data_IF_961493828383
#
_entry.id   IF_961493828383
#
_cell.length_a   1.000
_cell.length_b   1.000
_cell.length_c   1.000
_cell.angle_alpha   90.00
_cell.angle_beta   90.00
_cell.angle_gamma   90.00
#
_symmetry.space_group_name_H-M   'P 1'
#
loop_
_entity.id
_entity.type
_entity.pdbx_description
1 polymer ?
#
# COMPACT_ATOMS: atom_id res chain seq x y z
N UNK A 1 -6.86 15.79 -13.77
CA UNK A 1 -6.57 16.79 -12.09
C UNK A 1 -7.71 16.41 -11.81
N UNK A 2 -7.56 15.92 -10.53
CA UNK A 2 -8.72 15.21 -9.11
C UNK A 2 -8.43 16.68 -8.60
N UNK A 3 -10.22 17.46 -8.43
CA UNK A 3 -10.45 18.46 -7.05
C UNK A 3 -11.11 17.99 -6.03
N UNK A 4 -10.56 18.29 -5.10
CA UNK A 4 -11.84 18.36 -3.96
C UNK A 4 -12.87 19.34 -3.60
N UNK A 5 -13.64 19.87 -3.74
CA UNK A 5 -14.84 20.98 -4.00
C UNK A 5 -14.97 21.46 -2.52
N UNK A 6 -15.54 20.42 -1.76
CA UNK A 6 -16.01 21.52 -0.36
C UNK A 6 -15.42 20.53 0.95
N UNK A 7 -15.76 21.00 1.99
CA UNK A 7 -15.97 20.71 3.53
C UNK A 7 -14.16 19.73 4.00
N UNK A 8 -14.45 19.09 4.78
CA UNK A 8 -12.57 19.08 5.00
C UNK A 8 -12.09 17.86 4.77
N UNK A 9 -11.06 17.95 4.57
CA UNK A 9 -9.49 16.96 3.58
C UNK A 9 -8.73 16.36 5.18
N UNK A 10 -9.15 15.23 5.14
CA UNK A 10 -8.08 14.15 5.62
C UNK A 10 -7.33 13.73 4.78
N UNK A 11 -6.08 13.53 5.96
CA UNK A 11 -4.72 12.62 5.63
C UNK A 11 -5.01 11.35 6.60
N UNK A 12 -4.59 10.19 5.84
CA UNK A 12 -4.32 8.70 6.84
C UNK A 12 -3.30 8.71 6.49
N UNK A 13 -2.18 7.72 7.10
CA UNK A 13 -1.16 7.16 6.51
C UNK A 13 -0.55 5.84 7.64
N UNK A 14 -0.01 4.75 6.97
CA UNK A 14 0.42 3.46 7.38
C UNK A 14 1.88 3.51 6.48
N UNK A 15 2.35 2.39 7.57
CA UNK A 15 3.48 1.35 7.07
C UNK A 15 3.56 0.29 7.85
N UNK A 16 3.57 -0.49 6.68
CA UNK A 16 3.54 -2.02 6.91
C UNK A 16 4.57 -2.88 6.52
N UNK A 17 5.27 -3.81 7.02
CA UNK A 17 6.24 -5.34 6.08
C UNK A 17 5.23 -5.76 5.45
N UNK A 18 5.89 -6.32 4.34
CA UNK A 18 4.65 -6.54 3.39
C UNK A 18 5.12 -8.40 3.36
N UNK A 19 6.25 -8.48 3.61
CA UNK A 19 7.08 -9.99 3.79
C UNK A 19 8.40 -9.96 4.48
N UNK A 20 8.60 -10.37 5.28
CA UNK A 20 9.87 -11.08 5.65
C UNK A 20 10.46 -12.78 5.30
N UNK A 21 10.71 -12.68 3.87
CA UNK A 21 10.61 -14.48 3.61
C UNK A 21 11.85 -15.42 3.66
N UNK A 22 13.30 -14.51 4.24
CA UNK A 22 14.58 -15.17 4.34
C UNK A 22 14.72 -15.87 5.67
N UNK A 23 13.62 -15.32 6.29
CA UNK A 23 13.50 -15.73 8.23
C UNK A 23 13.27 -17.55 7.73
N UNK A 24 11.81 -17.62 6.83
CA UNK A 24 10.85 -18.51 6.76
C UNK A 24 10.83 -19.47 5.49
N UNK A 25 12.15 -18.77 4.55
CA UNK A 25 12.28 -19.96 3.43
C UNK A 25 11.04 -19.50 2.60
N UNK A 26 10.05 -17.90 2.36
CA UNK A 26 9.18 -17.85 1.52
C UNK A 26 9.65 -17.90 0.26
N UNK A 27 8.43 -17.39 -0.75
CA UNK A 27 8.65 -17.63 -1.94
C UNK A 27 9.42 -16.31 -2.18
N UNK A 28 9.45 -14.94 -2.08
CA UNK A 28 10.07 -14.03 -2.35
C UNK A 28 11.53 -14.03 -2.28
N UNK A 29 12.16 -14.56 -1.14
CA UNK A 29 13.35 -15.25 -1.08
C UNK A 29 14.15 -16.53 -1.76
N UNK A 30 12.97 -18.03 -1.97
CA UNK A 30 13.74 -18.66 -2.84
C UNK A 30 12.81 -18.96 -4.05
N UNK A 31 11.22 -18.43 -4.25
CA UNK A 31 10.95 -18.69 -5.57
C UNK A 31 11.50 -17.94 -6.73
N UNK A 32 11.32 -17.97 -8.18
CA UNK A 32 11.29 -17.55 -9.46
C UNK A 32 9.95 -17.31 -9.87
N UNK A 33 10.03 -16.53 -11.39
CA UNK A 33 9.43 -16.19 -11.75
C UNK A 33 7.92 -14.82 -11.46
N UNK A 34 7.01 -15.13 -11.55
CA UNK A 34 6.18 -14.04 -10.82
C UNK A 34 5.66 -13.97 -9.89
N UNK A 35 5.76 -12.98 -8.76
CA UNK A 35 5.34 -13.12 -7.61
C UNK A 35 4.76 -12.22 -6.91
N UNK A 36 3.59 -12.50 -6.00
CA UNK A 36 3.07 -10.89 -5.82
C UNK A 36 2.66 -11.10 -4.13
N UNK A 37 2.69 -10.35 -3.29
CA UNK A 37 2.12 -10.26 -1.89
C UNK A 37 1.39 -8.94 -2.03
N UNK A 38 -0.13 -9.06 -1.67
CA UNK A 38 -1.37 -8.51 -1.50
C UNK A 38 -1.60 -8.08 0.00
N UNK A 39 -1.84 -7.07 0.37
CA UNK A 39 -2.26 -6.40 1.25
C UNK A 39 -3.50 -5.62 1.46
N UNK A 40 -4.87 -5.88 2.05
CA UNK A 40 -6.08 -5.63 2.24
C UNK A 40 -5.52 -4.18 3.24
N UNK A 41 -5.84 -2.88 2.84
CA UNK A 41 -5.54 -2.02 4.42
C UNK A 41 -6.65 -1.11 4.29
N UNK A 42 -7.30 -1.40 5.43
CA UNK A 42 -8.11 -0.84 5.63
C UNK A 42 -8.33 0.59 6.66
N UNK A 43 -9.52 1.72 6.53
CA UNK A 43 -9.20 2.84 6.63
C UNK A 43 -9.60 2.85 7.81
N UNK A 44 -9.09 3.55 9.51
CA UNK A 44 -9.86 3.70 10.30
C UNK A 44 -10.91 4.72 10.43
N UNK A 45 -11.47 5.25 9.52
CA UNK A 45 -12.30 6.14 8.95
C UNK A 45 -12.50 6.73 7.52
N UNK A 46 -13.71 6.09 7.11
CA UNK A 46 -14.28 5.60 5.77
C UNK A 46 -13.78 7.35 5.16
N UNK A 47 -13.38 7.68 3.89
CA UNK A 47 -13.31 8.86 3.36
C UNK A 47 -14.89 9.05 2.88
N UNK A 48 -15.42 10.23 2.13
CA UNK A 48 -16.83 10.40 1.51
C UNK A 48 -16.57 9.74 0.33
N UNK A 49 -15.82 9.66 -0.44
CA UNK A 49 -15.44 9.03 -1.61
C UNK A 49 -13.69 8.80 -1.89
N UNK A 50 -13.55 7.60 -2.90
CA UNK A 50 -11.88 6.96 -2.74
C UNK A 50 -11.04 8.37 -2.61
N UNK A 51 -10.70 7.90 -1.66
CA UNK A 51 -8.92 8.78 -1.70
C UNK A 51 -8.22 9.07 -3.02
N UNK A 52 -7.30 9.69 -2.85
CA UNK A 52 -5.66 9.75 -3.43
C UNK A 52 -4.79 8.84 -2.43
N UNK A 53 -4.04 7.90 -3.26
CA UNK A 53 -2.98 7.21 -2.56
C UNK A 53 -1.86 7.14 -2.79
N UNK A 54 -1.02 7.54 -2.38
CA UNK A 54 0.52 7.44 -2.53
C UNK A 54 0.95 6.25 -1.75
N UNK A 55 2.05 5.32 -2.15
CA UNK A 55 2.50 4.33 -1.60
C UNK A 55 4.19 4.04 -2.02
N UNK A 56 5.07 4.44 -1.41
CA UNK A 56 6.56 3.85 -1.62
C UNK A 56 7.08 2.98 -0.78
N UNK A 57 8.65 2.02 -1.18
CA UNK A 57 9.10 0.92 -0.67
C UNK A 57 9.88 1.98 0.12
N UNK A 58 10.04 1.65 1.68
CA UNK A 58 10.61 2.47 2.74
C UNK A 58 11.74 1.77 3.64
N UNK A 59 11.83 0.64 2.81
CA UNK A 59 13.00 -0.51 3.03
C UNK A 59 12.71 -1.78 2.43
N UNK A 60 13.80 -2.08 1.36
CA UNK A 60 14.42 -3.44 0.79
C UNK A 60 15.40 -3.95 1.45
N UNK A 61 15.31 -5.32 1.01
CA UNK A 61 16.36 -6.06 1.32
C UNK A 61 16.46 -7.51 0.77
N UNK A 62 17.47 -7.28 -0.74
CA UNK A 62 17.31 -7.97 -1.79
C UNK A 62 19.13 -8.66 -1.83
N UNK A 63 18.70 -9.59 -2.21
CA UNK A 63 20.12 -10.36 -2.49
C UNK A 63 21.23 -9.95 -3.91
N UNK A 64 22.45 -9.56 -3.01
CA UNK A 64 22.81 -9.18 -4.11
C UNK A 64 23.99 -10.11 -5.30
N UNK A 65 23.15 -11.04 -5.48
CA UNK A 65 23.80 -11.93 -6.58
C UNK A 65 22.60 -11.69 -7.59
N UNK A 66 21.46 -11.27 -7.73
CA UNK A 66 20.59 -11.14 -8.52
C UNK A 66 19.88 -9.88 -9.00
N UNK A 67 19.41 -9.42 -10.11
CA UNK A 67 18.97 -7.97 -9.85
C UNK A 67 17.33 -8.04 -9.25
N UNK A 68 17.67 -6.81 -8.78
CA UNK A 68 15.98 -6.03 -8.03
C UNK A 68 15.30 -5.87 -8.86
N UNK A 69 14.03 -6.22 -8.60
CA UNK A 69 12.98 -5.92 -9.64
C UNK A 69 11.59 -5.70 -8.61
N UNK A 70 11.36 -4.33 -8.40
CA UNK A 70 9.78 -4.83 -7.63
C UNK A 70 9.54 -3.61 -8.16
N UNK A 71 7.93 -3.52 -7.86
CA UNK A 71 6.81 -2.80 -8.99
C UNK A 71 5.82 -2.83 -6.74
N UNK A 72 5.84 -1.66 -6.52
CA UNK A 72 4.47 -1.27 -5.72
C UNK A 72 3.72 -0.71 -6.00
N UNK A 73 2.03 -1.00 -6.21
CA UNK A 73 1.05 -0.08 -6.66
C UNK A 73 -0.04 -0.39 -5.07
N UNK A 74 -1.22 0.63 -5.27
CA UNK A 74 -2.05 0.96 -4.77
C UNK A 74 -3.13 0.81 -5.51
N UNK A 75 -4.01 -0.39 -5.35
CA UNK A 75 -4.91 -0.83 -6.37
C UNK A 75 -6.28 -1.09 -5.12
N UNK A 76 -7.46 -0.87 -5.93
CA UNK A 76 -8.80 -1.23 -6.04
C UNK A 76 -9.49 -0.23 -4.87
N UNK A 77 -9.41 1.14 -5.19
CA UNK A 77 -8.91 1.98 -3.70
C UNK A 77 -10.84 2.34 -4.12
N UNK A 78 -10.95 2.18 -2.51
CA UNK A 78 -12.60 2.23 -2.06
C UNK A 78 -12.51 3.96 -1.29
N UNK A 79 -13.59 3.91 -1.01
CA UNK A 79 -13.78 4.86 0.55
C UNK A 79 -13.13 4.46 1.77
N UNK A 80 -13.18 2.97 1.84
CA UNK A 80 -12.80 2.56 3.14
C UNK A 80 -11.56 1.65 3.08
N UNK A 81 -11.13 1.89 1.98
CA UNK A 81 -9.47 1.34 2.12
C UNK A 81 -9.06 0.82 0.57
N UNK A 82 -8.35 -0.22 0.43
CA UNK A 82 -7.55 -0.20 -1.02
C UNK A 82 -6.83 -1.44 -0.80
N UNK A 83 -5.93 -1.95 -1.81
CA UNK A 83 -4.99 -2.79 -1.58
C UNK A 83 -3.41 -2.48 -1.82
N UNK A 84 -2.60 -2.69 -1.00
CA UNK A 84 -1.04 -2.33 -1.45
C UNK A 84 -1.13 -3.50 -1.93
N UNK A 85 -0.20 -3.41 -2.80
CA UNK A 85 0.13 -4.52 -3.83
C UNK A 85 1.68 -4.54 -4.53
N UNK A 86 2.77 -5.51 -4.19
CA UNK A 86 4.10 -6.01 -4.06
C UNK A 86 4.19 -6.71 -5.44
N UNK A 87 5.13 -6.51 -6.29
CA UNK A 87 5.00 -7.29 -7.71
C UNK A 87 6.52 -7.80 -7.44
N UNK A 88 7.48 -8.95 -7.70
CA UNK A 88 8.35 -9.29 -8.42
C UNK A 88 8.59 -10.20 -9.56
N UNK A 89 9.71 -10.49 -10.09
CA UNK A 89 9.92 -11.41 -11.30
C UNK A 89 11.12 -11.61 -11.72
N UNK A 90 10.90 -12.99 -12.32
CA UNK A 90 12.14 -13.30 -12.93
C UNK A 90 13.13 -14.05 -11.81
N UNK A 91 14.36 -13.66 -11.80
CA UNK A 91 15.68 -14.48 -10.95
C UNK A 91 15.57 -13.40 -9.32
N UNK A 92 14.94 -12.50 -9.29
CA UNK A 92 14.72 -11.57 -8.49
C UNK A 92 14.85 -11.99 -6.91
N UNK A 93 15.73 -11.74 -5.63
CA UNK A 93 15.51 -12.66 -4.45
C UNK A 93 15.12 -11.55 -3.34
N UNK A 94 14.08 -11.03 -2.50
CA UNK A 94 13.80 -10.26 -1.73
C UNK A 94 13.80 -10.97 -0.37
N UNK A 95 14.88 -10.32 0.57
CA UNK A 95 13.97 -10.96 1.94
C UNK A 95 13.18 -10.39 2.50
N UNK A 96 12.72 -9.20 1.92
CA UNK A 96 11.94 -8.30 3.13
C UNK A 96 11.97 -7.05 2.32
N UNK A 97 10.64 -6.34 2.40
CA UNK A 97 10.00 -4.96 2.12
C UNK A 97 9.40 -4.59 2.89
N UNK A 98 9.10 -3.27 3.27
CA UNK A 98 8.43 -3.07 4.10
C UNK A 98 8.11 -1.27 3.08
N UNK A 99 6.85 -1.32 3.30
CA UNK A 99 6.69 0.55 2.78
C UNK A 99 5.19 0.62 3.59
N UNK A 100 5.32 2.45 2.91
CA UNK A 100 4.57 3.28 3.58
C UNK A 100 3.38 3.52 2.25
N UNK A 101 2.53 4.61 2.75
CA UNK A 101 1.01 5.10 2.55
C UNK A 101 0.74 6.08 2.67
N UNK A 102 0.29 6.97 1.85
CA UNK A 102 -0.57 8.02 2.64
C UNK A 102 -2.29 8.41 1.71
N UNK A 103 -3.06 8.47 2.29
CA UNK A 103 -4.53 8.76 1.65
C UNK A 103 -4.70 9.94 1.76
N UNK A 104 -5.13 10.29 0.53
CA UNK A 104 -5.44 12.16 0.93
C UNK A 104 -7.16 12.11 0.52
N UNK A 105 -8.01 12.53 1.14
CA UNK A 105 -9.71 12.80 0.43
C UNK A 105 -10.27 13.54 1.48
N UNK A 106 -11.80 13.70 0.91
CA UNK A 106 -12.59 14.15 1.51
C UNK A 106 -13.05 13.13 2.24
N UNK A 107 -13.40 14.06 3.88
CA UNK A 107 -14.05 13.21 4.73
C UNK A 107 -14.99 14.09 5.42
N UNK A 108 -16.03 13.42 6.43
CA UNK A 108 -17.13 13.79 6.92
C UNK A 108 -16.45 15.45 7.79
N UNK A 109 -17.50 16.52 7.99
CA UNK A 109 -17.09 17.59 8.86
C UNK A 109 -17.58 17.09 10.05
N UNK A 110 -17.56 18.10 10.89
CA UNK A 110 -18.21 17.75 12.42
C UNK A 110 -19.42 18.12 12.35
N UNK A 111 -19.79 19.16 11.43
CA UNK A 111 -21.49 19.61 11.40
C UNK A 111 -22.28 18.26 10.67
N UNK A 112 -21.21 17.20 10.11
CA UNK A 112 -22.19 16.14 9.22
C UNK A 112 -22.84 15.23 10.93
N UNK A 113 -22.15 15.23 11.59
CA UNK A 113 -22.67 14.24 12.76
C UNK A 113 -24.23 15.01 13.58
N UNK A 114 -24.12 16.08 13.10
CA UNK A 114 -25.61 16.46 13.48
C UNK A 114 -27.03 16.55 12.46
N UNK A 115 -26.78 16.01 11.39
CA UNK A 115 -27.58 15.96 10.72
C UNK A 115 -28.97 15.03 10.60
N UNK A 116 -28.99 14.19 12.17
CA UNK A 116 -29.86 12.96 12.00
C UNK A 116 -30.91 13.64 12.55
#
# INVERSE_FOLDING_TARGET
MRKFSTGSIGIQQGSRVLFSDFVNGGVMWTGEGDRESRHIVSFKEAFREPPVIHASITMWDTDNQTNARADLSAENITAEGFHLVFKTWSDTRIARVRADWMAIGPVRDDDDWDVD
#
